data_IF_806554706442
#
_entry.id   IF_806554706442
#
_cell.length_a   1.000
_cell.length_b   1.000
_cell.length_c   1.000
_cell.angle_alpha   90.00
_cell.angle_beta   90.00
_cell.angle_gamma   90.00
#
_symmetry.space_group_name_H-M   'P 1'
#
loop_
_entity.id
_entity.type
_entity.pdbx_description
1 polymer ?
#
# COMPACT_ATOMS: atom_id res chain seq x y z
N UNK A 1 -8.85 11.21 5.51
CA UNK A 1 -9.91 12.42 4.36
C UNK A 1 -9.62 11.59 3.68
N UNK A 2 -11.30 12.07 3.15
CA UNK A 2 -11.23 11.35 1.80
C UNK A 2 -10.67 12.18 0.37
N UNK A 3 -9.09 11.88 -0.09
CA UNK A 3 -8.18 11.65 -0.46
C UNK A 3 -8.64 10.59 -1.56
N UNK A 4 -8.32 11.34 -2.77
CA UNK A 4 -8.44 9.85 -4.18
C UNK A 4 -6.61 9.71 -4.39
N UNK A 5 -6.21 8.71 -3.97
CA UNK A 5 -4.51 8.83 -4.87
C UNK A 5 -4.18 8.15 -6.07
N UNK A 6 -5.62 7.66 -6.75
CA UNK A 6 -4.67 7.32 -8.25
C UNK A 6 -4.72 8.68 -8.98
N UNK A 7 -5.99 9.56 -9.14
CA UNK A 7 -5.74 10.68 -10.10
C UNK A 7 -4.41 12.15 -9.45
N UNK A 8 -4.54 11.94 -8.37
CA UNK A 8 -3.30 12.27 -7.53
C UNK A 8 -1.86 12.51 -8.16
N UNK A 9 -1.25 13.87 -7.93
CA UNK A 9 0.65 13.52 -8.14
C UNK A 9 0.80 14.69 -7.53
N UNK A 10 2.43 14.40 -7.18
CA UNK A 10 3.59 15.59 -6.69
C UNK A 10 4.79 15.26 -7.45
N UNK A 11 4.62 16.48 -8.40
CA UNK A 11 5.61 16.45 -9.38
C UNK A 11 7.07 16.79 -9.04
N UNK A 12 7.44 16.96 -7.45
CA UNK A 12 8.39 17.41 -6.82
C UNK A 12 8.75 16.11 -5.75
N UNK A 13 7.91 15.40 -6.11
CA UNK A 13 8.11 13.73 -4.71
C UNK A 13 9.61 13.58 -4.48
N UNK A 14 9.97 13.07 -5.37
CA UNK A 14 11.39 12.74 -5.96
C UNK A 14 12.30 13.14 -5.40
N UNK A 15 12.73 14.60 -5.33
CA UNK A 15 13.43 15.65 -4.39
C UNK A 15 12.97 15.63 -2.73
N UNK A 16 12.01 15.18 -2.56
CA UNK A 16 11.61 14.96 -0.98
C UNK A 16 11.58 13.93 -0.11
N UNK A 17 11.92 12.93 -0.65
CA UNK A 17 12.16 11.19 -0.17
C UNK A 17 13.87 10.90 -0.22
N UNK A 18 13.12 9.75 0.44
CA UNK A 18 14.55 8.66 0.35
C UNK A 18 15.28 9.22 1.43
N UNK A 19 17.09 8.68 1.55
CA UNK A 19 17.64 8.55 2.55
C UNK A 19 18.30 10.06 2.79
N UNK A 20 18.39 10.49 4.02
CA UNK A 20 18.66 11.39 4.55
C UNK A 20 17.71 12.59 4.38
N UNK A 21 16.50 12.42 3.60
CA UNK A 21 15.17 13.04 3.70
C UNK A 21 14.05 12.52 4.61
N UNK A 22 13.65 11.52 4.69
CA UNK A 22 12.63 10.43 5.07
C UNK A 22 13.19 9.19 5.41
N UNK A 23 13.04 8.24 4.33
CA UNK A 23 13.56 6.81 4.56
C UNK A 23 13.94 6.20 3.26
N UNK A 24 15.04 5.26 3.29
CA UNK A 24 15.39 4.56 2.21
C UNK A 24 14.56 3.91 1.04
N UNK A 25 13.40 3.18 1.95
CA UNK A 25 12.51 2.54 1.23
C UNK A 25 11.17 3.11 1.04
N UNK A 26 11.24 5.02 1.07
CA UNK A 26 9.79 5.17 0.31
C UNK A 26 9.65 5.51 -0.62
N UNK A 27 10.67 5.18 -1.73
CA UNK A 27 10.19 5.18 -3.43
C UNK A 27 9.05 4.16 -3.41
N UNK A 28 10.12 3.06 -3.27
CA UNK A 28 9.36 1.41 -3.10
C UNK A 28 8.29 1.44 -2.89
N UNK A 29 8.26 1.58 -1.72
CA UNK A 29 6.89 1.40 -0.65
C UNK A 29 5.78 2.16 -1.22
N UNK A 30 6.21 3.43 -1.53
CA UNK A 30 4.88 4.02 -2.34
C UNK A 30 4.33 3.97 -3.63
N UNK A 31 5.36 3.46 -4.22
CA UNK A 31 5.22 2.96 -5.67
C UNK A 31 4.49 1.75 -5.77
N UNK A 32 5.09 0.65 -4.76
CA UNK A 32 4.18 -0.58 -4.60
C UNK A 32 2.75 -0.70 -4.53
N UNK A 33 2.25 0.44 -2.85
CA UNK A 33 1.43 0.44 -2.49
C UNK A 33 0.61 1.31 -3.56
N UNK A 34 0.49 2.23 -4.60
CA UNK A 34 -0.10 2.59 -5.12
C UNK A 34 -0.55 1.66 -6.61
N UNK A 35 0.73 0.84 -6.95
CA UNK A 35 0.36 -0.39 -7.80
C UNK A 35 -0.67 -1.21 -7.71
N UNK A 36 -0.75 -1.70 -6.34
CA UNK A 36 -1.47 -2.68 -5.63
C UNK A 36 -2.82 -2.15 -5.43
N UNK A 37 -2.81 -0.77 -5.15
CA UNK A 37 -3.98 -0.30 -4.76
C UNK A 37 -4.95 0.01 -6.02
N UNK A 38 -4.12 0.58 -7.00
CA UNK A 38 -5.08 0.15 -8.90
C UNK A 38 -5.51 -1.01 -9.33
N UNK A 39 -4.79 -1.75 -8.98
CA UNK A 39 -5.55 -3.53 -9.05
C UNK A 39 -6.26 -3.89 -7.99
N UNK A 40 -6.69 -3.49 -6.96
CA UNK A 40 -7.20 -3.87 -6.13
C UNK A 40 -8.79 -2.75 -6.28
N UNK A 41 -8.76 -1.81 -6.90
CA UNK A 41 -9.37 -0.98 -7.38
C UNK A 41 -10.61 -2.06 -8.72
N UNK A 42 -9.29 -2.27 -9.69
CA UNK A 42 -9.62 -3.05 -11.02
C UNK A 42 -10.91 -4.33 -10.28
N UNK A 43 -10.33 -4.84 -9.43
CA UNK A 43 -10.65 -6.17 -9.12
C UNK A 43 -12.39 -5.77 -7.63
N UNK A 44 -12.37 -4.95 -6.74
CA UNK A 44 -13.56 -4.67 -6.79
C UNK A 44 -14.36 -4.00 -7.44
N UNK A 45 -14.16 -3.55 -8.60
CA UNK A 45 -14.85 -3.34 -9.79
C UNK A 45 -15.57 -4.26 -10.47
N UNK A 46 -14.59 -5.27 -11.12
CA UNK A 46 -14.74 -6.55 -11.30
C UNK A 46 -16.03 -7.76 -10.78
N UNK A 47 -15.42 -7.56 -9.24
CA UNK A 47 -16.13 -8.26 -8.28
C UNK A 47 -17.63 -7.79 -8.23
N UNK A 48 -17.88 -6.15 -8.32
CA UNK A 48 -19.54 -5.53 -8.25
C UNK A 48 -20.23 -6.01 -9.60
N UNK A 49 -19.41 -5.96 -10.55
CA UNK A 49 -19.98 -6.45 -12.13
C UNK A 49 -20.45 -8.14 -12.45
N UNK A 50 -19.11 -8.45 -11.84
CA UNK A 50 -19.28 -10.67 -11.74
C UNK A 50 -19.38 -11.40 -11.01
N UNK A 51 -19.63 -10.65 -9.86
CA UNK A 51 -19.75 -11.44 -8.15
C UNK A 51 -18.29 -11.62 -7.68
N UNK A 52 -18.28 -11.93 -6.51
CA UNK A 52 -16.61 -12.12 -5.76
C UNK A 52 -16.02 -13.63 -6.18
N UNK A 53 -17.05 -15.15 -6.35
CA UNK A 53 -16.84 -16.09 -7.24
C UNK A 53 -15.82 -15.85 -8.22
N UNK A 54 -16.26 -14.84 -9.64
CA UNK A 54 -15.40 -14.61 -10.38
C UNK A 54 -14.12 -13.98 -10.11
N UNK A 55 -13.15 -13.80 -9.11
CA UNK A 55 -12.34 -13.37 -8.81
C UNK A 55 -10.94 -14.16 -8.33
N UNK A 56 -9.96 -14.38 -9.03
CA UNK A 56 -8.86 -15.40 -8.52
C UNK A 56 -8.87 -14.92 -7.07
N UNK A 57 -8.05 -16.09 -6.64
CA UNK A 57 -7.46 -15.53 -5.09
C UNK A 57 -6.30 -14.52 -4.59
N UNK A 58 -5.75 -14.21 -5.76
CA UNK A 58 -4.64 -13.19 -5.64
C UNK A 58 -5.78 -11.95 -5.99
N UNK A 59 -6.59 -11.87 -6.79
CA UNK A 59 -7.72 -10.77 -6.99
C UNK A 59 -8.11 -10.03 -5.82
N UNK A 60 -8.67 -11.75 -4.88
CA UNK A 60 -9.41 -11.07 -3.55
C UNK A 60 -8.14 -10.71 -2.89
N UNK A 61 -7.20 -10.71 -2.34
CA UNK A 61 -5.97 -10.40 -2.14
C UNK A 61 -6.01 -8.87 -2.08
N UNK A 62 -6.43 -8.62 -3.30
CA UNK A 62 -5.81 -7.17 -3.85
C UNK A 62 -6.88 -6.79 -3.65
N UNK A 63 -7.89 -6.43 -3.36
CA UNK A 63 -9.25 -6.41 -3.23
C UNK A 63 -9.26 -6.05 -1.46
N UNK A 64 -9.10 -6.76 -1.10
CA UNK A 64 -8.98 -6.71 0.27
C UNK A 64 -7.86 -5.98 0.81
N UNK A 65 -6.83 -5.33 0.17
CA UNK A 65 -5.47 -4.65 0.20
C UNK A 65 -5.79 -3.03 0.18
N UNK A 66 -6.76 -3.41 -1.05
CA UNK A 66 -7.59 -1.89 -1.63
C UNK A 66 -8.26 -1.27 -0.32
N UNK A 67 -9.50 -2.48 0.05
CA UNK A 67 -9.68 -1.55 1.29
C UNK A 67 -9.44 -1.51 2.56
N UNK A 68 -8.72 -2.02 3.02
CA UNK A 68 -7.77 -1.87 4.20
C UNK A 68 -6.82 -0.92 4.05
N UNK A 69 -6.23 -0.60 2.88
CA UNK A 69 -5.82 0.82 2.18
C UNK A 69 -6.82 1.88 2.45
N UNK A 70 -7.87 1.77 1.86
CA UNK A 70 -8.84 2.97 1.67
C UNK A 70 -8.90 3.44 3.82
N UNK A 71 -9.57 2.56 4.05
CA UNK A 71 -9.77 2.23 5.63
C UNK A 71 -8.34 2.77 6.93
N UNK A 72 -7.09 2.38 6.42
CA UNK A 72 -6.23 2.15 7.22
C UNK A 72 -5.37 3.24 7.23
N UNK A 73 -4.83 3.51 5.66
CA UNK A 73 -4.04 3.98 5.17
C UNK A 73 -4.60 5.86 4.64
N UNK A 74 -5.71 5.65 4.10
CA UNK A 74 -6.12 6.98 3.76
C UNK A 74 -6.78 7.98 4.65
N UNK A 75 -7.64 6.84 5.73
CA UNK A 75 -8.34 7.39 6.50
C UNK A 75 -7.73 7.71 8.14
N UNK A 76 -7.20 8.50 8.42
CA UNK A 76 -5.88 8.88 9.34
C UNK A 76 -6.87 9.52 10.57
N UNK A 77 -8.51 9.78 10.69
CA UNK A 77 -9.01 10.74 11.77
C UNK A 77 -9.13 11.92 11.48
N UNK A 78 -9.78 12.59 12.20
CA UNK A 78 -9.22 14.18 12.29
C UNK A 78 -8.02 15.02 13.29
N UNK A 79 -7.86 14.30 14.54
CA UNK A 79 -7.35 14.74 15.30
C UNK A 79 -5.62 13.92 15.44
N UNK A 80 -5.41 12.96 14.58
CA UNK A 80 -4.13 12.09 14.60
C UNK A 80 -3.52 12.87 13.48
N UNK A 81 -1.93 12.70 14.26
CA UNK A 81 -0.84 13.58 13.08
C UNK A 81 0.61 12.48 13.06
N UNK A 82 0.06 11.86 11.42
CA UNK A 82 1.49 10.82 11.75
C UNK A 82 3.04 11.17 10.85
N UNK A 83 3.56 10.79 11.82
CA UNK A 83 5.08 10.81 10.92
C UNK A 83 5.07 10.09 9.77
N UNK A 84 6.50 11.06 9.04
CA UNK A 84 6.09 9.71 7.88
C UNK A 84 6.66 8.27 7.87
N UNK A 85 7.48 8.26 9.23
CA UNK A 85 7.89 6.66 9.78
C UNK A 85 6.80 5.72 9.64
N UNK A 86 5.55 6.57 11.03
CA UNK A 86 4.82 5.70 11.16
C UNK A 86 3.56 5.52 9.17
N UNK A 87 3.61 6.46 8.81
CA UNK A 87 3.05 6.31 7.45
C UNK A 87 3.82 5.14 6.86
N UNK A 88 5.14 4.83 6.64
CA UNK A 88 5.77 3.75 5.48
C UNK A 88 5.48 2.46 7.05
N UNK A 89 5.66 2.49 8.18
CA UNK A 89 5.62 1.15 8.56
C UNK A 89 4.08 1.16 8.60
N UNK A 90 2.70 1.45 8.50
CA UNK A 90 1.65 1.03 8.36
C UNK A 90 1.75 0.73 6.52
N UNK A 91 1.69 1.42 5.96
CA UNK A 91 2.36 0.30 4.05
C UNK A 91 2.59 -0.83 4.21
N UNK A 92 3.98 -1.13 5.17
CA UNK A 92 4.30 -2.17 4.95
C UNK A 92 3.47 -3.09 6.15
N UNK A 93 2.81 -2.68 6.76
CA UNK A 93 1.82 -3.38 7.27
C UNK A 93 1.06 -4.15 6.41
N UNK A 94 0.28 -3.07 5.76
CA UNK A 94 -0.74 -3.47 4.64
C UNK A 94 -0.05 -4.37 3.34
N UNK A 95 0.95 -4.01 3.06
CA UNK A 95 1.65 -5.03 2.04
C UNK A 95 2.07 -6.25 2.55
N UNK A 96 2.13 -6.48 3.91
CA UNK A 96 1.78 -7.99 4.16
C UNK A 96 0.18 -9.34 3.65
N UNK A 97 -0.40 -8.25 3.74
CA UNK A 97 -1.43 -8.74 3.23
C UNK A 97 -1.61 -9.30 1.70
N UNK A 98 -0.40 -9.06 0.79
CA UNK A 98 -0.37 -9.61 -0.39
C UNK A 98 0.93 -10.90 -0.28
N UNK A 99 0.97 -11.80 -0.82
CA UNK A 99 2.20 -12.80 -0.98
C UNK A 99 3.30 -11.91 -1.63
N UNK A 100 4.64 -12.65 -1.19
CA UNK A 100 5.77 -11.86 -1.40
C UNK A 100 6.05 -11.65 -2.92
N UNK A 101 5.74 -12.70 -3.80
CA UNK A 101 5.22 -12.76 -5.23
C UNK A 101 4.76 -11.53 -5.66
N UNK A 102 4.44 -10.76 -5.28
CA UNK A 102 3.27 -9.87 -5.88
C UNK A 102 4.05 -8.46 -5.65
N UNK A 103 4.88 -8.21 -4.67
CA UNK A 103 5.55 -7.12 -4.67
C UNK A 103 6.83 -6.87 -5.40
N UNK A 104 6.67 -6.82 -6.31
CA UNK A 104 7.42 -6.70 -7.62
C UNK A 104 7.94 -5.16 -7.76
N UNK A 105 7.58 -4.06 -7.13
CA UNK A 105 8.10 -2.85 -6.73
C UNK A 105 9.37 -2.58 -5.54
N UNK A 106 9.94 -3.45 -5.01
CA UNK A 106 10.45 -3.11 -4.07
C UNK A 106 11.64 -4.31 -3.54
N UNK A 107 13.01 -3.66 -3.76
CA UNK A 107 14.26 -4.57 -3.62
C UNK A 107 13.75 -5.26 -2.21
N UNK A 108 14.42 -6.41 -2.62
CA UNK A 108 14.59 -7.97 -1.82
C UNK A 108 15.63 -7.36 -0.42
N UNK A 109 16.00 -6.47 -0.39
CA UNK A 109 16.67 -5.38 0.96
C UNK A 109 15.72 -5.10 1.68
N UNK A 110 15.08 -4.29 1.09
CA UNK A 110 14.16 -3.71 2.16
C UNK A 110 12.72 -4.64 2.19
N UNK A 111 12.56 -5.52 1.53
CA UNK A 111 11.58 -6.78 2.10
C UNK A 111 12.33 -7.27 3.08
N UNK A 112 13.34 -7.93 3.31
CA UNK A 112 13.46 -8.44 4.39
C UNK A 112 13.77 -7.58 5.79
N UNK A 113 14.42 -5.98 5.64
CA UNK A 113 14.69 -5.24 6.48
C UNK A 113 13.25 -4.91 6.93
N UNK A 114 12.27 -4.68 6.22
CA UNK A 114 11.06 -4.16 6.45
C UNK A 114 9.79 -4.61 6.63
N UNK A 115 9.80 -5.88 6.30
CA UNK A 115 8.32 -7.14 6.64
C UNK A 115 8.42 -7.16 7.53
N UNK A 116 6.88 -7.02 8.02
CA UNK A 116 7.14 -7.39 9.71
C UNK A 116 6.87 -9.01 9.50
N UNK A 117 8.24 -9.50 10.18
CA UNK A 117 7.95 -10.83 9.88
C UNK A 117 7.54 -11.63 11.14
N UNK A 118 6.02 -11.82 10.87
CA UNK A 118 4.83 -12.85 11.61
C UNK A 118 4.59 -11.86 12.51
N UNK A 119 3.35 -12.18 13.17
CA UNK A 119 2.90 -11.56 14.30
C UNK A 119 3.10 -12.61 15.75
N UNK A 120 3.66 -11.70 16.34
CA UNK A 120 3.68 -12.43 18.06
C UNK A 120 2.57 -11.38 18.43
N UNK A 121 1.42 -11.87 18.32
CA UNK A 121 0.17 -12.31 18.69
C UNK A 121 -0.81 -13.17 18.30
#
# INVERSE_FOLDING_TARGET
PPIDVLPSLSRLKDKGIGKNKTREDHADTMNQLFSAYAQGKQAKELSAILGESALSDIDKQYAKFAEAFEEQYVSQGFTANRSIEETLQLGWKLLKILPRTELKRIRDEYLEKYMPKGDEE
#
